data_IF_696743583173
#
_entry.id   IF_696743583173
#
_cell.length_a   1.000
_cell.length_b   1.000
_cell.length_c   1.000
_cell.angle_alpha   90.00
_cell.angle_beta   90.00
_cell.angle_gamma   90.00
#
_symmetry.space_group_name_H-M   'P 1'
#
loop_
_entity.id
_entity.type
_entity.pdbx_description
1 polymer ?
#
# COMPACT_ATOMS: atom_id res chain seq x y z
N UNK A 1 30.53 53.02 70.24
CA UNK A 1 30.61 54.36 70.08
C UNK A 1 30.97 54.90 68.56
N UNK A 2 29.66 55.84 68.55
CA UNK A 2 29.77 56.71 67.03
C UNK A 2 29.79 56.09 65.98
N UNK A 3 28.71 55.89 65.24
CA UNK A 3 28.25 57.12 64.32
C UNK A 3 29.15 57.68 63.20
N UNK A 4 29.07 57.85 61.83
CA UNK A 4 28.09 58.71 61.13
C UNK A 4 27.24 58.22 59.95
N UNK A 5 25.90 58.78 59.98
CA UNK A 5 25.10 58.26 58.15
C UNK A 5 25.21 59.71 57.99
N UNK A 6 25.87 59.21 56.49
CA UNK A 6 25.59 60.76 55.71
C UNK A 6 24.02 60.96 54.64
N UNK A 7 23.47 61.70 54.84
CA UNK A 7 22.06 61.98 54.12
C UNK A 7 22.16 61.99 52.61
N UNK A 8 20.53 62.09 52.26
CA UNK A 8 20.28 61.77 50.98
C UNK A 8 20.28 63.17 50.48
N UNK A 9 19.97 63.44 49.02
CA UNK A 9 19.28 64.36 48.19
C UNK A 9 18.30 63.55 47.42
N UNK A 10 17.14 64.23 47.58
CA UNK A 10 16.06 63.57 47.66
C UNK A 10 15.67 64.41 46.35
N UNK A 11 15.25 63.88 45.04
CA UNK A 11 14.67 64.87 44.05
C UNK A 11 13.20 63.99 43.72
N UNK A 12 12.38 65.07 43.83
CA UNK A 12 10.74 65.10 43.76
C UNK A 12 10.98 65.15 42.06
N UNK A 13 10.74 64.28 41.24
CA UNK A 13 10.43 63.92 40.07
C UNK A 13 8.45 63.83 39.94
N UNK A 14 8.32 65.12 39.35
CA UNK A 14 6.62 65.73 38.78
C UNK A 14 5.97 64.53 38.08
N UNK A 15 4.62 64.06 39.33
CA UNK A 15 3.69 63.16 38.49
C UNK A 15 3.55 64.20 36.61
N UNK A 16 3.77 63.42 35.71
CA UNK A 16 2.93 64.23 34.41
C UNK A 16 2.72 62.46 34.03
N UNK A 17 0.87 63.20 34.24
CA UNK A 17 -0.09 62.11 33.73
C UNK A 17 -0.17 62.39 32.25
N UNK A 18 0.25 61.11 31.56
CA UNK A 18 -0.82 60.47 30.05
C UNK A 18 -1.01 59.79 29.78
N UNK A 19 -2.55 59.51 30.15
CA UNK A 19 -3.15 58.40 29.89
C UNK A 19 -3.35 58.20 27.94
N UNK A 20 -2.43 57.54 27.74
CA UNK A 20 -2.66 56.58 26.38
C UNK A 20 -3.38 55.28 26.35
N UNK A 21 -4.62 55.40 26.17
CA UNK A 21 -5.06 54.57 25.75
C UNK A 21 -4.39 53.43 25.18
N UNK A 22 -4.38 52.12 26.09
CA UNK A 22 -3.84 50.55 25.11
C UNK A 22 -5.10 50.81 24.44
N UNK A 23 -5.46 50.82 23.31
CA UNK A 23 -6.09 50.25 22.41
C UNK A 23 -5.79 48.98 21.97
N UNK A 24 -7.15 48.51 22.39
CA UNK A 24 -7.18 46.86 22.08
C UNK A 24 -7.58 47.09 20.43
N UNK A 25 -6.45 46.57 19.84
CA UNK A 25 -6.49 45.93 18.96
C UNK A 25 -7.32 44.71 18.79
N UNK A 26 -8.27 44.45 18.72
CA UNK A 26 -9.18 43.43 18.04
C UNK A 26 -8.39 42.84 16.83
N UNK A 27 -7.50 41.92 16.84
CA UNK A 27 -7.22 41.47 15.48
C UNK A 27 -8.60 40.30 15.60
N UNK A 28 -9.74 40.90 14.97
CA UNK A 28 -10.58 40.13 14.48
C UNK A 28 -9.57 39.28 13.24
N UNK A 29 -8.37 38.07 13.70
CA UNK A 29 -8.10 37.36 12.71
C UNK A 29 -9.74 36.98 12.00
N UNK A 30 -9.76 37.75 10.73
CA UNK A 30 -10.48 37.04 9.64
C UNK A 30 -10.48 35.84 9.49
N UNK A 31 -10.54 34.74 10.03
CA UNK A 31 -10.17 33.34 10.25
C UNK A 31 -11.35 33.52 8.83
N UNK A 32 -10.65 33.37 7.24
CA UNK A 32 -11.51 32.83 6.14
C UNK A 32 -11.52 31.60 6.11
N UNK A 33 -13.21 31.37 6.79
CA UNK A 33 -13.44 30.04 6.40
C UNK A 33 -12.96 29.16 5.23
N UNK A 34 -12.30 28.75 5.20
CA UNK A 34 -11.87 27.83 3.97
C UNK A 34 -13.20 26.87 3.41
N UNK A 35 -14.03 27.51 3.33
CA UNK A 35 -15.43 26.59 2.62
C UNK A 35 -14.58 25.79 1.77
N UNK A 36 -14.20 24.34 2.23
CA UNK A 36 -13.68 23.17 1.47
C UNK A 36 -14.17 23.04 -0.01
N UNK A 37 -13.99 23.81 -0.56
CA UNK A 37 -14.72 23.56 -2.16
C UNK A 37 -14.52 22.10 -1.90
N UNK A 38 -15.74 21.64 -2.04
CA UNK A 38 -16.05 20.19 -2.48
C UNK A 38 -15.47 20.05 -3.72
N UNK A 39 -14.03 19.47 -3.80
CA UNK A 39 -13.55 18.68 -4.73
C UNK A 39 -14.81 17.36 -5.12
N UNK A 40 -15.36 17.87 -6.01
CA UNK A 40 -16.65 16.46 -6.43
C UNK A 40 -15.69 16.01 -7.63
N UNK A 41 -14.60 15.42 -7.23
CA UNK A 41 -14.17 14.58 -8.31
C UNK A 41 -14.66 13.53 -8.63
N UNK A 42 -16.13 14.03 -9.08
CA UNK A 42 -16.69 12.89 -10.11
C UNK A 42 -15.80 12.73 -11.24
N UNK A 43 -15.21 11.68 -11.49
CA UNK A 43 -14.43 11.55 -12.55
C UNK A 43 -15.24 10.20 -12.95
N UNK A 44 -16.27 10.50 -14.55
CA UNK A 44 -17.02 9.78 -14.73
C UNK A 44 -16.39 8.39 -15.66
N UNK A 45 -15.20 8.43 -15.58
CA UNK A 45 -14.24 7.10 -16.17
C UNK A 45 -14.25 5.73 -14.93
N UNK A 46 -14.98 6.38 -13.67
CA UNK A 46 -14.59 4.85 -13.10
C UNK A 46 -15.62 4.19 -12.46
N UNK A 47 -17.01 4.88 -13.11
CA UNK A 47 -18.23 4.25 -13.12
C UNK A 47 -18.48 2.45 -13.76
N UNK A 48 -17.52 2.57 -14.81
CA UNK A 48 -17.93 0.62 -15.06
C UNK A 48 -16.92 -0.27 -14.03
N UNK A 49 -16.48 0.61 -12.98
CA UNK A 49 -15.83 -0.39 -11.72
C UNK A 49 -16.49 0.12 -10.45
N UNK A 50 -17.34 -0.18 -10.26
CA UNK A 50 -18.55 0.14 -8.37
C UNK A 50 -17.50 -0.50 -7.46
N UNK A 51 -17.56 0.46 -6.80
CA UNK A 51 -16.79 0.05 -5.71
C UNK A 51 -17.97 -0.83 -4.98
N UNK A 52 -17.31 -1.95 -4.17
CA UNK A 52 -17.86 -3.02 -4.11
C UNK A 52 -18.48 -3.11 -2.76
N UNK A 53 -19.64 -3.04 -2.20
CA UNK A 53 -19.76 -3.20 -1.03
C UNK A 53 -19.31 -3.85 -0.04
N UNK A 54 -19.30 -3.42 1.30
CA UNK A 54 -18.47 -4.31 1.94
C UNK A 54 -19.05 -5.65 2.17
N UNK A 55 -20.25 -6.18 2.93
CA UNK A 55 -21.36 -6.89 2.70
C UNK A 55 -20.88 -7.78 1.63
N UNK A 56 -20.88 -7.48 -0.08
CA UNK A 56 -20.27 -7.92 -1.21
C UNK A 56 -18.83 -8.30 -0.66
N UNK A 57 -18.34 -7.74 -0.26
CA UNK A 57 -16.93 -8.17 -0.18
C UNK A 57 -16.90 -9.60 0.82
N UNK A 58 -17.28 -9.27 1.87
CA UNK A 58 -17.25 -10.47 3.02
C UNK A 58 -18.33 -12.03 2.33
N UNK A 59 -19.13 -11.65 1.33
CA UNK A 59 -19.85 -13.19 1.04
C UNK A 59 -18.59 -13.71 -0.10
N UNK A 60 -18.08 -12.39 -0.95
CA UNK A 60 -17.08 -13.22 -1.88
C UNK A 60 -15.94 -13.70 -1.23
N UNK A 61 -15.28 -13.63 -0.09
CA UNK A 61 -14.33 -13.97 0.93
C UNK A 61 -14.70 -14.90 1.46
N UNK A 62 -16.22 -15.60 1.60
CA UNK A 62 -16.78 -16.39 2.54
C UNK A 62 -16.11 -15.83 4.20
N UNK A 63 -16.83 -14.68 4.59
CA UNK A 63 -15.95 -14.33 5.92
C UNK A 63 -17.51 -13.90 6.71
N UNK A 64 -17.38 -14.23 7.81
CA UNK A 64 -19.03 -14.08 8.40
C UNK A 64 -19.12 -12.74 8.70
N UNK A 65 -20.17 -12.21 9.33
CA UNK A 65 -20.59 -10.89 8.93
C UNK A 65 -19.94 -9.88 10.51
N UNK A 66 -19.95 -10.41 11.38
CA UNK A 66 -19.52 -10.33 12.54
C UNK A 66 -17.96 -9.66 12.29
N UNK A 67 -17.07 -10.12 11.78
CA UNK A 67 -15.77 -9.56 10.96
C UNK A 67 -15.92 -7.94 10.31
N UNK A 68 -15.00 -7.21 10.68
CA UNK A 68 -14.90 -5.88 10.73
C UNK A 68 -13.46 -5.89 10.12
N UNK A 69 -13.73 -5.07 8.38
CA UNK A 69 -12.51 -5.03 7.58
C UNK A 69 -11.51 -3.91 8.44
N UNK A 70 -10.17 -4.39 8.70
CA UNK A 70 -9.46 -3.21 8.95
C UNK A 70 -8.21 -3.01 8.06
N UNK A 71 -7.87 -3.72 6.95
CA UNK A 71 -7.09 -3.62 5.94
C UNK A 71 -7.62 -3.57 4.64
N UNK A 72 -7.33 -2.83 3.75
CA UNK A 72 -8.11 -3.28 2.47
C UNK A 72 -6.36 -2.66 1.65
N UNK A 73 -6.08 -3.73 0.64
CA UNK A 73 -5.04 -3.23 -0.43
C UNK A 73 -5.61 -2.77 -1.54
N UNK A 74 -5.16 -0.97 -1.61
CA UNK A 74 -6.02 -0.60 -3.05
C UNK A 74 -5.59 -1.05 -4.21
N UNK A 75 -4.04 -1.64 -4.34
CA UNK A 75 -3.34 -2.21 -5.53
C UNK A 75 -4.00 -3.39 -5.31
N UNK A 76 -4.86 -4.26 -5.35
CA UNK A 76 -4.98 -5.61 -5.77
C UNK A 76 -5.57 -5.56 -6.75
N UNK A 77 -6.43 -4.91 -7.47
CA UNK A 77 -6.68 -4.93 -8.58
C UNK A 77 -5.39 -5.31 -9.79
N UNK A 78 -4.57 -4.07 -9.64
CA UNK A 78 -3.55 -3.67 -9.92
C UNK A 78 -2.32 -5.38 -10.48
N UNK A 79 -2.83 -5.72 -9.38
CA UNK A 79 -1.78 -7.00 -9.02
C UNK A 79 -2.02 -8.29 -9.62
N UNK A 80 -3.35 -8.01 -9.96
CA UNK A 80 -4.09 -9.28 -10.29
C UNK A 80 -3.90 -9.02 -11.75
N UNK A 81 -4.04 -7.86 -12.79
CA UNK A 81 -3.93 -7.84 -14.02
C UNK A 81 -2.40 -7.50 -14.44
N UNK A 82 -1.55 -7.16 -13.51
CA UNK A 82 -0.15 -7.48 -13.78
C UNK A 82 0.66 -8.91 -13.85
N UNK A 83 -0.48 -9.79 -12.70
CA UNK A 83 -0.40 -11.17 -12.95
C UNK A 83 -0.88 -12.08 -14.58
N UNK A 84 -2.01 -11.49 -14.64
CA UNK A 84 -2.34 -12.12 -15.75
C UNK A 84 -1.90 -11.80 -17.52
N UNK A 85 -1.66 -10.47 -16.92
CA UNK A 85 -1.03 -9.48 -17.98
C UNK A 85 0.72 -10.50 -17.99
N UNK A 86 1.39 -10.61 -17.45
CA UNK A 86 2.72 -11.77 -17.45
C UNK A 86 2.53 -13.68 -17.75
N UNK A 87 1.21 -13.62 -17.32
CA UNK A 87 1.38 -15.33 -17.63
C UNK A 87 0.66 -15.32 -18.91
N UNK A 88 -0.18 -14.33 -19.52
CA UNK A 88 -0.07 -14.20 -20.74
C UNK A 88 0.84 -14.16 -21.71
N UNK A 89 1.47 -12.87 -21.58
CA UNK A 89 2.64 -12.99 -22.07
C UNK A 89 3.83 -14.36 -22.32
N UNK A 90 4.23 -14.70 -21.05
CA UNK A 90 4.72 -15.89 -21.46
C UNK A 90 4.27 -16.98 -22.10
N UNK A 91 3.16 -17.22 -21.60
CA UNK A 91 2.06 -18.06 -22.77
C UNK A 91 2.16 -17.80 -24.38
N UNK A 92 1.93 -16.80 -24.21
CA UNK A 92 1.52 -15.89 -25.64
C UNK A 92 2.97 -16.65 -26.53
N UNK A 93 4.12 -15.64 -26.36
CA UNK A 93 5.47 -16.74 -26.67
C UNK A 93 6.10 -17.77 -26.74
N UNK A 94 5.66 -19.01 -25.54
CA UNK A 94 5.33 -20.55 -25.53
C UNK A 94 4.52 -20.78 -26.79
N UNK A 95 3.93 -20.15 -27.01
CA UNK A 95 2.71 -20.78 -28.02
C UNK A 95 2.86 -20.66 -29.77
N UNK A 96 3.61 -19.26 -30.14
CA UNK A 96 4.60 -18.44 -30.77
C UNK A 96 5.58 -19.38 -31.28
N UNK A 97 6.17 -20.25 -30.35
CA UNK A 97 7.82 -20.78 -30.19
C UNK A 97 7.22 -22.19 -31.00
N UNK A 98 6.20 -22.83 -29.92
CA UNK A 98 5.40 -23.84 -30.37
C UNK A 98 5.39 -24.33 -31.65
N UNK A 99 4.22 -22.63 -32.03
CA UNK A 99 3.43 -23.27 -33.61
C UNK A 99 4.90 -23.01 -34.54
N UNK A 100 5.72 -22.31 -34.11
CA UNK A 100 7.28 -22.00 -35.60
C UNK A 100 7.80 -23.30 -35.31
N UNK A 101 8.03 -24.04 -34.51
CA UNK A 101 8.16 -25.77 -34.68
C UNK A 101 7.26 -26.21 -35.14
N UNK A 102 6.22 -26.55 -35.06
CA UNK A 102 5.17 -27.57 -35.47
C UNK A 102 5.08 -27.10 -37.37
N UNK A 103 5.57 -25.79 -37.46
CA UNK A 103 5.29 -25.23 -38.67
C UNK A 103 6.27 -25.66 -39.84
N UNK A 104 7.56 -25.82 -39.33
CA UNK A 104 8.47 -25.54 -39.54
C UNK A 104 9.23 -26.86 -41.05
N UNK A 105 7.65 -27.64 -41.28
CA UNK A 105 7.90 -28.69 -42.28
C UNK A 105 8.42 -27.60 -44.33
N UNK A 106 8.37 -27.11 -44.16
CA UNK A 106 8.32 -26.39 -45.49
C UNK A 106 9.03 -24.98 -45.67
N UNK A 107 10.44 -24.82 -45.93
CA UNK A 107 11.36 -23.73 -46.60
C UNK A 107 11.24 -22.65 -45.41
N UNK A 108 12.68 -21.91 -45.29
CA UNK A 108 13.08 -20.50 -44.18
C UNK A 108 12.57 -19.47 -45.16
N UNK A 109 11.68 -19.41 -44.54
CA UNK A 109 10.65 -17.74 -44.66
C UNK A 109 11.65 -16.69 -44.10
N UNK A 110 12.25 -16.29 -44.99
CA UNK A 110 12.96 -14.53 -44.51
C UNK A 110 11.32 -14.07 -44.24
N UNK A 111 11.49 -13.25 -42.87
CA UNK A 111 10.29 -12.38 -42.47
C UNK A 111 10.92 -11.02 -43.12
N UNK A 112 9.90 -10.74 -44.75
CA UNK A 112 9.98 -9.28 -45.12
C UNK A 112 9.27 -8.50 -43.93
N UNK A 113 9.69 -7.52 -43.50
CA UNK A 113 9.46 -6.25 -42.55
C UNK A 113 9.93 -5.40 -43.24
N UNK A 114 9.18 -4.62 -44.20
CA UNK A 114 9.49 -2.95 -45.01
C UNK A 114 10.72 -3.68 -46.29
N UNK A 115 11.28 -2.87 -46.60
CA UNK A 115 12.02 -2.80 -47.59
C UNK A 115 13.94 -2.82 -47.24
N UNK A 116 13.58 -4.08 -45.92
CA UNK A 116 15.03 -4.42 -45.45
C UNK A 116 14.95 -5.93 -45.33
N UNK A 117 15.96 -6.98 -45.71
CA UNK A 117 15.78 -8.40 -45.21
C UNK A 117 16.43 -7.78 -43.84
N UNK A 118 15.82 -8.87 -42.75
CA UNK A 118 16.41 -8.83 -41.48
C UNK A 118 16.48 -10.19 -41.70
N UNK A 119 17.82 -10.46 -40.77
CA UNK A 119 17.88 -12.01 -40.92
C UNK A 119 17.15 -12.62 -39.58
N UNK A 120 16.60 -14.04 -39.79
CA UNK A 120 15.52 -14.49 -38.86
C UNK A 120 16.46 -14.25 -37.42
N UNK A 121 15.91 -13.82 -36.14
CA UNK A 121 16.64 -13.83 -35.10
C UNK A 121 17.00 -15.17 -34.51
N UNK A 122 18.17 -15.38 -33.93
CA UNK A 122 19.03 -16.24 -33.48
C UNK A 122 18.09 -16.79 -32.65
N UNK A 123 18.00 -18.10 -32.69
CA UNK A 123 17.61 -18.86 -31.90
C UNK A 123 17.76 -18.55 -30.24
N UNK A 124 18.85 -18.23 -29.93
CA UNK A 124 19.42 -18.11 -28.71
C UNK A 124 18.76 -16.56 -28.42
N UNK A 125 18.41 -15.56 -29.03
CA UNK A 125 18.00 -14.12 -28.38
C UNK A 125 17.11 -14.36 -28.51
N UNK A 126 16.06 -15.41 -28.83
CA UNK A 126 14.36 -15.69 -28.42
C UNK A 126 14.33 -16.80 -27.19
N UNK A 127 15.29 -17.42 -26.53
CA UNK A 127 15.75 -18.06 -25.36
C UNK A 127 16.09 -17.08 -24.34
N UNK A 128 17.31 -16.33 -24.69
CA UNK A 128 17.61 -15.10 -23.65
C UNK A 128 16.23 -14.42 -23.05
N UNK A 129 15.29 -13.54 -24.63
CA UNK A 129 13.79 -13.03 -23.66
C UNK A 129 12.98 -13.79 -23.32
N UNK A 130 12.76 -14.79 -23.77
CA UNK A 130 11.67 -15.90 -22.99
C UNK A 130 12.25 -16.19 -21.18
N UNK A 131 13.46 -16.52 -21.12
CA UNK A 131 13.86 -16.71 -20.20
C UNK A 131 14.39 -15.48 -18.71
N UNK A 132 14.38 -14.37 -19.35
CA UNK A 132 14.14 -13.22 -18.81
C UNK A 132 12.73 -12.55 -18.03
N UNK A 133 12.09 -12.97 -19.42
CA UNK A 133 10.71 -12.83 -18.75
C UNK A 133 9.87 -13.44 -18.08
N UNK A 134 9.95 -15.09 -17.88
CA UNK A 134 9.89 -16.02 -17.07
C UNK A 134 10.00 -15.61 -15.75
N UNK A 135 11.84 -15.00 -15.57
CA UNK A 135 11.92 -14.57 -14.07
C UNK A 135 11.30 -13.76 -13.27
N UNK A 136 11.09 -12.33 -14.50
CA UNK A 136 9.92 -11.54 -13.74
C UNK A 136 8.90 -12.08 -13.86
N UNK A 137 7.84 -12.63 -14.56
CA UNK A 137 7.34 -13.15 -13.95
C UNK A 137 6.47 -14.26 -12.55
N UNK A 138 8.02 -14.65 -12.55
CA UNK A 138 7.70 -15.42 -11.27
C UNK A 138 8.01 -14.66 -10.23
N UNK A 139 8.69 -13.91 -10.11
CA UNK A 139 9.43 -12.65 -9.13
C UNK A 139 7.75 -11.65 -8.75
N UNK A 140 7.09 -11.22 -9.86
CA UNK A 140 5.65 -10.98 -10.00
C UNK A 140 5.05 -11.86 -8.76
N UNK A 141 5.13 -12.92 -9.42
CA UNK A 141 3.96 -14.05 -8.77
C UNK A 141 4.58 -14.23 -7.19
N UNK A 142 5.53 -14.11 -7.07
CA UNK A 142 6.28 -14.66 -5.34
C UNK A 142 5.34 -13.38 -4.77
N UNK A 143 5.94 -12.06 -5.10
CA UNK A 143 5.29 -10.25 -4.75
C UNK A 143 3.59 -10.45 -4.18
N UNK A 144 3.26 -11.17 -5.47
CA UNK A 144 1.60 -10.96 -5.49
C UNK A 144 0.95 -11.92 -4.13
N UNK A 145 1.76 -13.24 -4.07
CA UNK A 145 1.18 -14.39 -3.25
C UNK A 145 1.57 -14.08 -1.62
N UNK A 146 3.13 -13.09 -1.34
CA UNK A 146 3.34 -12.64 -0.10
C UNK A 146 2.27 -10.93 0.23
N UNK A 147 1.56 -10.51 0.03
CA UNK A 147 0.36 -9.30 -0.14
C UNK A 147 -1.07 -9.85 0.51
N UNK A 148 -1.28 -9.88 1.66
CA UNK A 148 -2.78 -9.67 1.24
C UNK A 148 -3.90 -8.69 1.12
N UNK A 149 -5.00 -9.38 0.59
CA UNK A 149 -5.69 -8.55 -0.44
C UNK A 149 -6.57 -7.16 0.92
N UNK A 150 -7.06 -8.55 1.77
CA UNK A 150 -7.57 -8.08 2.87
C UNK A 150 -7.33 -8.45 4.13
N UNK A 151 -7.64 -7.79 5.34
CA UNK A 151 -7.44 -8.06 6.55
C UNK A 151 -8.70 -8.02 7.79
N UNK A 152 -9.09 -8.87 7.92
CA UNK A 152 -10.41 -9.06 8.84
C UNK A 152 -10.03 -9.02 10.34
N UNK A 153 -10.48 -8.48 11.06
CA UNK A 153 -10.77 -8.76 12.76
C UNK A 153 -12.06 -8.62 13.08
N UNK A 154 -11.83 -9.72 14.19
CA UNK A 154 -12.98 -9.99 15.17
C UNK A 154 -12.63 -8.96 16.75
N UNK A 155 -13.08 -8.05 16.72
CA UNK A 155 -12.56 -7.25 17.94
C UNK A 155 -12.72 -8.48 19.19
N UNK A 156 -14.14 -8.70 19.64
CA UNK A 156 -15.03 -9.64 20.74
C UNK A 156 -14.05 -10.63 21.48
N UNK A 157 -12.82 -11.57 20.03
CA UNK A 157 -12.55 -13.20 20.34
C UNK A 157 -10.61 -12.44 19.91
N UNK A 158 -10.36 -11.43 19.69
CA UNK A 158 -8.99 -10.68 19.40
C UNK A 158 -8.51 -11.70 17.78
N UNK A 159 -9.32 -12.33 16.68
CA UNK A 159 -9.25 -12.91 16.12
C UNK A 159 -8.91 -12.76 14.82
N UNK A 160 -7.85 -12.87 14.08
CA UNK A 160 -8.02 -12.13 12.70
C UNK A 160 -7.59 -13.08 11.37
N UNK A 161 -8.37 -12.80 10.17
CA UNK A 161 -8.59 -13.67 8.79
C UNK A 161 -8.03 -12.65 7.66
N UNK A 162 -6.58 -13.17 7.25
CA UNK A 162 -6.28 -12.60 6.26
C UNK A 162 -6.65 -13.55 5.09
N UNK A 163 -6.88 -12.49 3.70
CA UNK A 163 -7.20 -13.23 2.15
C UNK A 163 -6.34 -12.60 1.72
N UNK A 164 -5.56 -13.99 0.84
CA UNK A 164 -4.62 -13.93 0.19
C UNK A 164 -5.05 -14.34 -1.61
N UNK A 165 -4.22 -13.92 -2.28
CA UNK A 165 -4.67 -14.74 -3.89
C UNK A 165 -4.12 -16.46 -3.56
N UNK A 166 -5.58 -17.22 -4.19
CA UNK A 166 -4.63 -18.16 -4.31
C UNK A 166 -3.47 -18.64 -5.20
N UNK A 167 -3.12 -19.62 -5.81
CA UNK A 167 -2.48 -20.46 -7.03
C UNK A 167 -2.80 -19.88 -8.05
N UNK A 168 -4.33 -19.95 -8.42
CA UNK A 168 -5.12 -19.54 -9.36
C UNK A 168 -5.89 -18.03 -9.13
N UNK A 169 -5.46 -17.18 -10.36
CA UNK A 169 -6.10 -15.89 -9.64
C UNK A 169 -7.17 -15.41 -9.31
N UNK A 170 -8.18 -16.40 -9.40
CA UNK A 170 -9.52 -16.39 -9.34
C UNK A 170 -9.74 -16.78 -8.01
N UNK A 171 -9.15 -18.04 -7.70
CA UNK A 171 -9.17 -18.97 -6.00
C UNK A 171 -8.59 -17.26 -4.93
N UNK A 172 -9.31 -17.64 -3.55
CA UNK A 172 -8.50 -17.26 -2.65
C UNK A 172 -7.86 -18.30 -1.06
N UNK A 173 -7.15 -18.13 -0.66
CA UNK A 173 -6.61 -18.58 0.59
C UNK A 173 -7.08 -17.88 1.64
N UNK A 174 -7.75 -18.56 2.55
CA UNK A 174 -7.90 -17.35 3.92
C UNK A 174 -6.84 -18.16 4.93
N UNK A 175 -6.14 -17.42 5.68
CA UNK A 175 -5.43 -17.48 6.60
C UNK A 175 -5.85 -17.15 8.71
N UNK A 176 -6.27 -18.07 8.93
CA UNK A 176 -7.01 -17.28 10.38
C UNK A 176 -5.34 -16.83 11.02
N UNK A 177 -5.34 -16.07 12.22
CA UNK A 177 -4.42 -16.12 13.00
C UNK A 177 -4.97 -15.66 14.52
N UNK A 178 -4.24 -15.36 15.53
CA UNK A 178 -4.91 -14.64 16.37
C UNK A 178 -4.03 -13.56 16.77
N UNK A 179 -4.16 -12.95 17.88
CA UNK A 179 -3.79 -11.36 18.29
C UNK A 179 -2.69 -11.92 18.52
N UNK A 180 -1.02 -11.13 18.55
CA UNK A 180 0.14 -11.14 18.79
C UNK A 180 0.91 -12.37 18.28
N UNK A 181 0.08 -13.44 17.10
CA UNK A 181 1.16 -14.25 16.16
C UNK A 181 1.48 -13.74 14.86
N UNK A 182 1.46 -12.36 14.20
CA UNK A 182 1.84 -11.67 13.52
C UNK A 182 3.07 -11.10 14.21
N UNK A 183 4.28 -11.19 13.55
CA UNK A 183 5.92 -10.71 13.82
C UNK A 183 5.92 -10.08 12.85
N UNK A 184 7.24 -8.60 12.94
CA UNK A 184 8.01 -8.15 12.01
C UNK A 184 9.13 -9.05 11.83
N UNK A 185 9.65 -9.32 10.91
CA UNK A 185 10.79 -10.27 10.11
C UNK A 185 11.87 -9.09 10.16
N UNK A 186 12.43 -9.31 11.58
CA UNK A 186 14.21 -8.72 11.48
C UNK A 186 15.05 -9.16 10.46
N UNK A 187 15.48 -8.52 9.23
CA UNK A 187 16.43 -9.22 8.50
C UNK A 187 16.74 -7.93 7.21
N UNK A 188 18.20 -8.38 6.80
CA UNK A 188 18.91 -7.43 6.07
C UNK A 188 18.63 -8.38 4.33
N UNK A 189 17.36 -7.70 3.94
CA UNK A 189 17.12 -8.23 2.46
C UNK A 189 17.00 -7.12 1.60
N UNK A 190 17.76 -6.88 0.60
CA UNK A 190 18.28 -5.89 -0.27
C UNK A 190 17.30 -5.36 -0.81
N UNK A 191 15.72 -6.13 -0.57
CA UNK A 191 14.45 -5.74 -1.24
C UNK A 191 14.19 -4.59 -1.09
N UNK A 192 13.33 -3.76 -1.69
CA UNK A 192 12.63 -2.05 -1.09
C UNK A 192 11.87 -2.34 -0.10
N UNK A 193 11.24 -3.67 -0.13
CA UNK A 193 9.78 -3.92 0.83
C UNK A 193 10.05 -4.55 1.84
N UNK A 194 11.39 -4.43 2.38
CA UNK A 194 12.38 -4.84 3.69
C UNK A 194 11.31 -4.43 4.87
N UNK A 195 11.40 -3.58 5.10
CA UNK A 195 10.45 -2.99 6.39
C UNK A 195 9.05 -3.10 7.01
N UNK A 196 8.63 -3.40 5.31
CA UNK A 196 6.84 -4.56 5.58
C UNK A 196 6.76 -5.43 5.82
N UNK A 197 7.96 -6.55 5.69
CA UNK A 197 7.71 -7.69 6.09
C UNK A 197 7.39 -8.33 7.01
N UNK A 198 6.12 -8.80 7.67
CA UNK A 198 5.91 -9.79 8.70
C UNK A 198 5.99 -11.86 8.68
N UNK A 199 5.55 -11.80 9.39
CA UNK A 199 5.95 -13.63 9.65
C UNK A 199 4.13 -13.79 10.34
N UNK A 200 3.59 -14.79 9.97
CA UNK A 200 2.50 -15.25 10.53
C UNK A 200 3.40 -16.61 11.26
N UNK A 201 3.38 -16.36 12.74
CA UNK A 201 3.84 -17.99 13.29
C UNK A 201 3.25 -18.90 12.97
N UNK A 202 4.36 -19.44 12.57
CA UNK A 202 4.04 -21.05 11.66
C UNK A 202 3.67 -21.46 10.25
N UNK A 203 3.16 -20.03 9.72
CA UNK A 203 1.90 -20.17 8.20
C UNK A 203 2.60 -19.83 7.21
N UNK A 204 2.46 -18.16 6.84
CA UNK A 204 3.56 -17.80 6.06
C UNK A 204 4.24 -16.29 6.28
N UNK A 205 5.28 -16.37 5.39
CA UNK A 205 5.53 -14.55 5.24
C UNK A 205 4.49 -13.65 4.60
N UNK A 206 4.60 -12.42 4.97
CA UNK A 206 3.56 -11.76 4.74
C UNK A 206 4.03 -10.05 3.94
N UNK A 207 3.71 -9.17 3.26
CA UNK A 207 4.38 -8.54 2.88
C UNK A 207 3.07 -7.00 3.00
N UNK A 208 2.94 -6.40 4.15
CA UNK A 208 2.20 -5.31 4.88
C UNK A 208 2.09 -3.89 4.91
N UNK A 209 1.65 -3.30 4.36
CA UNK A 209 1.56 -1.45 4.20
C UNK A 209 1.11 -1.05 5.54
N UNK A 210 1.49 0.00 5.99
CA UNK A 210 0.81 0.73 7.06
C UNK A 210 -0.30 1.40 6.55
N UNK A 211 0.07 1.93 5.28
CA UNK A 211 -1.47 3.25 4.47
C UNK A 211 -2.40 2.34 4.21
N UNK A 212 -2.53 1.19 4.34
CA UNK A 212 -4.00 0.35 4.13
C UNK A 212 -4.79 0.05 4.53
N UNK A 213 -4.13 0.28 6.35
CA UNK A 213 -5.32 0.20 7.52
C UNK A 213 -6.03 0.98 7.83
N UNK A 214 -7.33 0.57 7.82
CA UNK A 214 -8.00 1.76 8.39
C UNK A 214 -8.17 2.73 8.82
N UNK A 215 -7.29 2.25 10.56
CA UNK A 215 -6.79 3.18 11.21
C UNK A 215 -5.26 2.85 11.56
N UNK A 216 -3.88 3.48 12.03
CA UNK A 216 -2.71 3.62 12.51
C UNK A 216 -2.96 2.27 13.58
N UNK A 217 -3.60 2.73 14.74
CA UNK A 217 -4.12 2.14 15.82
C UNK A 217 -4.77 0.52 15.72
N UNK A 218 -5.17 -0.02 14.35
CA UNK A 218 -5.50 -1.43 13.89
C UNK A 218 -4.27 -1.83 13.39
N UNK A 219 -3.20 -1.15 13.26
CA UNK A 219 -1.74 -2.07 12.39
C UNK A 219 -1.16 -2.35 14.17
N UNK A 220 -1.56 -1.38 14.73
CA UNK A 220 0.07 -1.48 16.24
C UNK A 220 -0.69 -2.45 17.17
N UNK A 221 -2.04 -2.67 16.73
CA UNK A 221 -2.61 -3.59 17.79
C UNK A 221 -2.96 -4.96 16.74
N UNK A 222 -2.64 -4.84 16.04
CA UNK A 222 -2.26 -6.25 15.20
C UNK A 222 -1.05 -7.08 15.14
N UNK A 223 0.19 -6.14 15.52
CA UNK A 223 1.49 -6.42 15.56
C UNK A 223 1.55 -6.40 16.97
N UNK A 224 1.08 -5.91 18.58
CA UNK A 224 0.88 -6.16 19.71
C UNK A 224 1.87 -5.16 20.15
N UNK A 225 1.95 -3.84 19.18
CA UNK A 225 2.53 -2.49 20.14
C UNK A 225 0.90 -1.76 20.92
N UNK A 226 0.16 -1.96 20.95
CA UNK A 226 -0.97 -1.72 21.54
C UNK A 226 -2.05 -2.63 22.26
N UNK A 227 -2.77 -2.20 23.36
CA UNK A 227 -3.60 -3.50 23.83
C UNK A 227 -4.68 -3.21 22.79
N UNK A 228 -5.56 -3.78 22.28
CA UNK A 228 -7.14 -3.47 22.02
C UNK A 228 -7.88 -2.69 23.08
N UNK A 229 -8.56 -1.92 22.94
CA UNK A 229 -9.51 -1.13 23.76
C UNK A 229 -10.80 -1.46 22.90
N UNK A 230 -11.53 -2.26 23.73
CA UNK A 230 -12.71 -2.89 23.53
C UNK A 230 -14.02 -1.87 24.34
#
# INVERSE_FOLDING_TARGET
>A
MYSTLKSIPTYKMQSAFFPTYLRQISIFERIRLFKPRSISNRSYFFKFFPKPTETAMKVRDNVPAYFEIIYKNGMSRYLVCCRILSLGSVLFLTFCTLYSLLTETSTPKMVKWGSGQQPKPQENELLVVMSGLLVIAVMLHVIVNAMPIRIYNFPEKGQYIFIFYGIIPTTRKAVSCKLREVRKVEGGSLLPWRENKYEIINRCRIIMLEEYFRRPADYNILIGYQKPQF
#
